data_IF_015291427411
#
_entry.id   IF_015291427411
#
_cell.length_a   1.000
_cell.length_b   1.000
_cell.length_c   1.000
_cell.angle_alpha   90.00
_cell.angle_beta   90.00
_cell.angle_gamma   90.00
#
_symmetry.space_group_name_H-M   'P 1'
#
loop_
_entity.id
_entity.type
_entity.pdbx_description
1 polymer ?
#
# COMPACT_ATOMS: atom_id res chain seq x y z
N UNK A 1 31.79 7.54 -43.36
CA UNK A 1 31.91 7.00 -41.98
C UNK A 1 31.40 8.02 -40.80
N UNK A 2 30.95 8.97 -40.89
CA UNK A 2 30.16 10.28 -39.90
C UNK A 2 29.35 9.36 -39.63
N UNK A 3 28.14 8.41 -40.23
CA UNK A 3 26.77 8.36 -40.30
C UNK A 3 27.04 6.84 -39.12
N UNK A 4 27.99 5.99 -39.50
CA UNK A 4 28.29 4.81 -38.61
C UNK A 4 28.39 5.43 -37.13
N UNK A 5 29.23 6.71 -37.29
CA UNK A 5 29.64 7.00 -35.90
C UNK A 5 28.85 7.71 -35.07
N UNK A 6 28.00 8.46 -35.78
CA UNK A 6 26.63 8.48 -35.17
C UNK A 6 25.59 7.18 -34.83
N UNK A 7 25.76 6.59 -35.10
CA UNK A 7 24.22 5.33 -35.44
C UNK A 7 25.04 4.50 -34.12
N UNK A 8 26.05 4.37 -33.84
CA UNK A 8 26.73 3.79 -32.40
C UNK A 8 26.58 5.00 -31.37
N UNK A 9 26.67 6.16 -31.64
CA UNK A 9 26.41 7.11 -30.37
C UNK A 9 24.99 7.47 -29.89
N UNK A 10 23.98 7.18 -31.19
CA UNK A 10 22.95 7.01 -31.00
C UNK A 10 22.26 5.70 -30.27
N UNK A 11 22.99 4.62 -30.52
CA UNK A 11 22.92 3.17 -30.09
C UNK A 11 22.82 3.20 -28.23
N UNK A 12 24.20 3.55 -28.20
CA UNK A 12 24.42 3.70 -26.60
C UNK A 12 23.83 4.95 -26.08
N UNK A 13 23.16 6.09 -26.49
CA UNK A 13 22.33 7.07 -25.92
C UNK A 13 21.23 6.27 -25.74
N UNK A 14 20.58 5.63 -26.83
CA UNK A 14 18.88 4.80 -26.67
C UNK A 14 19.10 3.43 -25.43
N UNK A 15 20.31 3.19 -25.47
CA UNK A 15 20.66 1.55 -24.81
C UNK A 15 20.69 2.40 -22.97
N UNK A 16 21.06 3.77 -22.85
CA UNK A 16 21.48 4.35 -21.74
C UNK A 16 20.11 5.13 -20.94
N UNK A 17 19.65 5.77 -22.19
CA UNK A 17 18.49 6.55 -22.11
C UNK A 17 17.19 5.95 -21.85
N UNK A 18 16.83 4.84 -22.38
CA UNK A 18 15.34 4.36 -22.80
C UNK A 18 15.21 3.65 -21.29
N UNK A 19 15.53 3.24 -21.12
CA UNK A 19 14.91 2.32 -19.25
C UNK A 19 15.23 3.84 -18.25
N UNK A 20 15.67 4.63 -18.09
CA UNK A 20 15.54 5.77 -17.94
C UNK A 20 13.97 6.46 -18.11
N UNK A 21 13.69 6.67 -19.27
CA UNK A 21 12.33 7.37 -19.54
C UNK A 21 11.28 6.34 -19.57
N UNK A 22 11.82 5.26 -19.66
CA UNK A 22 10.77 4.56 -19.86
C UNK A 22 10.28 4.10 -18.09
N UNK A 23 11.13 4.04 -17.19
CA UNK A 23 10.60 4.59 -15.70
C UNK A 23 9.76 5.59 -15.50
N UNK A 24 10.41 7.06 -16.05
CA UNK A 24 9.46 7.97 -15.67
C UNK A 24 8.50 8.09 -16.30
N UNK A 25 8.24 7.72 -17.47
CA UNK A 25 6.64 7.18 -18.36
C UNK A 25 5.94 6.35 -17.79
N UNK A 26 6.18 5.22 -17.46
CA UNK A 26 5.24 4.19 -16.59
C UNK A 26 4.92 4.74 -15.07
N UNK A 27 5.83 5.24 -14.69
CA UNK A 27 5.56 5.92 -13.32
C UNK A 27 5.02 7.40 -12.86
N UNK A 28 4.83 7.51 -13.81
CA UNK A 28 3.62 9.38 -14.27
C UNK A 28 2.29 8.19 -14.70
N UNK A 29 1.87 7.66 -15.50
CA UNK A 29 0.75 7.14 -16.28
C UNK A 29 0.40 6.27 -15.08
N UNK A 30 1.14 4.96 -14.26
CA UNK A 30 0.61 4.58 -13.14
C UNK A 30 0.40 5.56 -12.19
N UNK A 31 0.61 6.35 -11.46
CA UNK A 31 0.32 7.36 -10.85
C UNK A 31 -1.03 8.42 -11.12
N UNK A 32 -1.07 8.52 -12.17
CA UNK A 32 -2.09 9.27 -12.91
C UNK A 32 -3.88 7.79 -13.09
N UNK A 33 -3.20 7.19 -12.91
CA UNK A 33 -4.34 5.60 -13.77
C UNK A 33 -4.86 5.67 -11.67
N UNK A 34 -3.64 4.89 -10.98
CA UNK A 34 -3.98 4.88 -9.73
C UNK A 34 -4.78 5.58 -8.64
N UNK A 35 -4.90 7.58 -9.19
CA UNK A 35 -5.24 8.54 -8.36
C UNK A 35 -6.75 8.90 -9.42
N UNK A 36 -7.06 7.72 -10.52
CA UNK A 36 -8.53 7.66 -10.96
C UNK A 36 -9.27 6.49 -10.71
N UNK A 37 -8.35 5.77 -10.47
CA UNK A 37 -8.93 4.06 -10.38
C UNK A 37 -8.76 3.61 -9.01
N UNK A 38 -8.61 4.64 -7.85
CA UNK A 38 -8.90 4.23 -6.11
C UNK A 38 -8.27 3.26 -6.15
N UNK A 39 -6.90 2.62 -7.37
CA UNK A 39 -6.40 1.45 -6.42
C UNK A 39 -5.34 2.00 -5.67
N UNK A 40 -5.40 1.67 -4.17
CA UNK A 40 -4.75 2.13 -3.24
C UNK A 40 -3.81 0.68 -2.87
N UNK A 41 -2.48 0.66 -3.55
CA UNK A 41 -1.86 -0.49 -3.28
C UNK A 41 -1.27 -0.28 -1.49
N UNK A 42 -2.00 -1.43 -0.73
CA UNK A 42 -1.78 -1.10 0.94
C UNK A 42 -0.06 -1.47 0.88
N UNK A 43 0.65 -0.33 1.75
CA UNK A 43 1.91 -0.30 2.06
C UNK A 43 2.57 -1.80 2.56
N UNK A 44 3.27 -2.51 2.08
CA UNK A 44 3.70 -4.00 2.26
C UNK A 44 4.23 -3.96 3.96
N UNK A 45 3.36 -5.08 4.52
CA UNK A 45 3.92 -5.10 6.24
C UNK A 45 5.09 -5.27 6.37
N UNK A 46 5.52 -4.63 6.53
CA UNK A 46 7.27 -4.54 7.50
C UNK A 46 6.80 -5.46 8.57
N UNK A 47 7.51 -6.70 8.60
CA UNK A 47 7.13 -8.07 10.34
C UNK A 47 7.83 -7.01 11.08
N UNK A 48 6.92 -6.63 12.18
CA UNK A 48 7.45 -6.14 13.54
C UNK A 48 7.94 -7.16 14.24
N UNK A 49 8.62 -7.09 15.64
CA UNK A 49 9.00 -7.59 16.78
C UNK A 49 7.85 -8.89 17.37
N UNK A 50 8.18 -9.95 17.74
CA UNK A 50 7.48 -10.54 17.93
C UNK A 50 6.75 -9.78 19.12
N UNK A 51 5.12 -9.76 19.39
CA UNK A 51 4.26 -9.39 20.59
C UNK A 51 4.63 -10.24 21.78
N UNK A 52 4.49 -9.35 23.08
CA UNK A 52 4.34 -9.69 24.37
C UNK A 52 3.54 -10.63 24.52
N UNK A 53 3.48 -11.55 25.85
CA UNK A 53 2.04 -11.92 26.02
C UNK A 53 0.97 -11.14 26.74
N UNK A 54 0.14 -11.49 26.05
CA UNK A 54 -0.99 -10.28 26.40
C UNK A 54 -1.40 -8.77 25.87
N UNK A 55 -0.69 -8.96 24.52
CA UNK A 55 -0.61 -8.18 23.14
C UNK A 55 -1.28 -8.41 22.06
N UNK A 56 -2.50 -7.52 21.23
CA UNK A 56 -2.96 -8.59 20.45
C UNK A 56 -1.80 -7.55 19.19
N UNK A 57 -1.57 -8.20 18.42
CA UNK A 57 -1.10 -7.57 16.90
C UNK A 57 -1.98 -7.12 16.08
N UNK A 58 -1.88 -5.58 15.91
CA UNK A 58 -3.68 -5.57 14.46
C UNK A 58 -2.89 -5.14 13.27
N UNK A 59 -2.61 -5.78 12.45
CA UNK A 59 -2.24 -5.81 11.57
C UNK A 59 -2.48 -4.37 10.65
N UNK A 60 -3.71 -4.26 10.60
CA UNK A 60 -4.53 -3.76 9.63
C UNK A 60 -5.47 -2.59 10.35
N UNK A 61 -4.97 -1.23 10.52
CA UNK A 61 -6.53 -0.55 10.41
C UNK A 61 -7.00 0.18 9.89
N UNK A 62 -7.94 0.32 8.85
CA UNK A 62 -7.98 0.88 7.67
C UNK A 62 -8.34 2.62 8.16
N UNK A 63 -7.69 3.69 7.54
CA UNK A 63 -8.03 4.68 7.58
C UNK A 63 -9.48 5.18 7.68
N UNK A 64 -10.01 5.45 8.96
CA UNK A 64 -11.52 6.50 8.80
C UNK A 64 -10.97 7.83 8.25
N UNK A 65 -11.47 8.00 7.33
CA UNK A 65 -11.86 9.77 6.79
C UNK A 65 -12.57 10.23 7.19
N UNK A 66 -11.84 11.22 8.74
CA UNK A 66 -12.38 11.89 10.00
C UNK A 66 -13.15 11.17 11.05
N UNK A 67 -12.72 11.31 11.53
CA UNK A 67 -13.36 11.89 13.17
C UNK A 67 -14.22 10.87 13.78
N UNK A 68 -14.37 9.54 14.17
CA UNK A 68 -14.94 8.89 15.41
C UNK A 68 -14.24 8.28 15.79
N UNK A 69 -14.38 9.26 17.32
CA UNK A 69 -13.83 9.08 18.98
C UNK A 69 -14.75 7.53 18.59
N UNK A 70 -13.90 6.58 19.73
CA UNK A 70 -14.67 5.24 19.98
C UNK A 70 -15.54 5.99 20.90
N UNK A 71 -17.02 5.74 20.53
CA UNK A 71 -18.22 5.88 21.00
C UNK A 71 -17.96 5.00 22.44
N UNK A 72 -18.14 5.98 23.49
CA UNK A 72 -18.42 4.83 25.00
C UNK A 72 -19.12 4.62 24.72
N UNK A 73 -20.47 4.42 24.06
CA UNK A 73 -21.76 4.15 24.36
C UNK A 73 -22.04 2.69 23.75
N UNK A 74 -20.78 1.59 23.96
CA UNK A 74 -21.03 0.25 23.92
C UNK A 74 -22.35 -0.30 24.91
N UNK A 75 -23.52 0.16 24.63
CA UNK A 75 -24.22 -0.39 26.20
C UNK A 75 -24.54 -1.90 25.74
N UNK A 76 -23.64 -2.63 26.65
CA UNK A 76 -23.97 -4.18 26.33
C UNK A 76 -25.21 -4.40 26.85
N UNK A 77 -25.79 -5.83 25.83
CA UNK A 77 -26.75 -5.92 26.19
C UNK A 77 -27.24 -6.30 27.25
N UNK A 78 -28.54 -6.81 27.79
CA UNK A 78 -28.62 -7.76 28.81
C UNK A 78 -27.99 -9.14 28.65
N UNK A 79 -26.95 -9.84 29.71
CA UNK A 79 -26.70 -10.97 29.56
C UNK A 79 -28.03 -11.90 30.77
N UNK A 80 -27.95 -12.69 30.02
CA UNK A 80 -29.38 -13.89 30.64
C UNK A 80 -28.65 -14.94 31.41
N UNK A 81 -28.09 -14.96 31.87
CA UNK A 81 -27.24 -15.96 33.24
C UNK A 81 -28.11 -17.40 32.95
N UNK A 82 -27.82 -18.39 32.09
CA UNK A 82 -28.37 -19.33 31.83
C UNK A 82 -27.89 -20.37 33.34
N UNK A 83 -29.27 -20.89 33.97
CA UNK A 83 -29.29 -21.58 35.09
C UNK A 83 -29.02 -23.25 34.72
N UNK A 84 -27.70 -23.96 34.52
CA UNK A 84 -27.32 -25.16 33.89
C UNK A 84 -27.75 -26.33 34.42
N UNK A 85 -29.13 -26.86 34.03
CA UNK A 85 -29.62 -27.87 34.77
C UNK A 85 -29.31 -29.27 34.51
N UNK A 86 -28.40 -29.67 35.51
CA UNK A 86 -27.57 -30.92 35.90
C UNK A 86 -28.59 -31.76 35.67
#
# INVERSE_FOLDING_TARGET
MKFWLLFILIFFAVRYLLPIVLRLVVSSFVRKQMRNSGFVVPPQAQPGPAPAPGQVRVDYVPPTTKASKPSHDFKGGEYVDFEEVK
#
